data_IF_360545441314
#
_entry.id   IF_360545441314
#
_cell.length_a   1.000
_cell.length_b   1.000
_cell.length_c   1.000
_cell.angle_alpha   90.00
_cell.angle_beta   90.00
_cell.angle_gamma   90.00
#
_symmetry.space_group_name_H-M   'P 1'
#
loop_
_entity.id
_entity.type
_entity.pdbx_description
1 polymer ?
#
# COMPACT_ATOMS: atom_id res chain seq x y z
N UNK A 1 7.31 7.42 14.24
CA UNK A 1 8.10 6.87 12.81
C UNK A 1 8.39 8.13 12.01
N UNK A 2 9.17 8.36 11.15
CA UNK A 2 9.40 9.60 10.22
C UNK A 2 8.21 10.03 9.10
N UNK A 3 8.16 11.35 9.18
CA UNK A 3 7.12 11.32 7.81
C UNK A 3 7.15 10.95 6.81
N UNK A 4 8.45 10.91 6.04
CA UNK A 4 8.73 10.19 4.66
C UNK A 4 8.15 8.69 4.88
N UNK A 5 8.50 7.90 5.98
CA UNK A 5 8.02 7.20 6.10
C UNK A 5 6.87 6.46 6.41
N UNK A 6 6.15 7.55 6.93
CA UNK A 6 4.74 7.02 6.81
C UNK A 6 4.14 7.22 5.48
N UNK A 7 4.66 8.54 4.68
CA UNK A 7 4.01 9.03 2.73
C UNK A 7 4.13 7.35 2.38
N UNK A 8 5.70 7.25 2.03
CA UNK A 8 6.65 5.63 1.81
C UNK A 8 5.30 4.66 1.93
N UNK A 9 4.88 4.44 2.65
CA UNK A 9 4.27 3.37 3.53
C UNK A 9 3.03 3.27 2.73
N UNK A 10 2.30 4.54 3.02
CA UNK A 10 0.68 4.87 2.06
C UNK A 10 0.66 4.40 1.09
N UNK A 11 1.84 5.38 0.29
CA UNK A 11 1.75 5.08 -1.41
C UNK A 11 2.15 3.63 -1.81
N UNK A 12 3.14 2.84 -1.10
CA UNK A 12 2.96 1.31 -1.73
C UNK A 12 1.90 0.64 -1.36
N UNK A 13 1.59 1.09 -0.05
CA UNK A 13 0.38 0.25 -0.03
C UNK A 13 -0.68 0.30 -1.25
N UNK A 14 -0.61 1.29 -1.40
CA UNK A 14 -1.97 1.77 -2.96
C UNK A 14 -1.45 1.14 -3.83
N UNK A 15 0.26 1.59 -4.39
CA UNK A 15 0.47 0.86 -5.92
C UNK A 15 0.57 -0.26 -5.72
N UNK A 16 1.03 -0.91 -4.74
CA UNK A 16 1.22 -2.46 -4.84
C UNK A 16 -0.37 -3.22 -5.19
N UNK A 17 -1.23 -3.26 -4.43
CA UNK A 17 -2.70 -3.29 -5.04
C UNK A 17 -2.93 -2.88 -6.53
N UNK A 18 -2.84 -1.78 -6.83
CA UNK A 18 -3.37 -0.97 -8.21
C UNK A 18 -2.43 -1.98 -9.09
N UNK A 19 -1.14 -1.23 -9.03
CA UNK A 19 -0.38 -2.45 -10.32
C UNK A 19 -0.50 -4.07 -10.15
N UNK A 20 -1.04 -4.85 -9.60
CA UNK A 20 -1.29 -5.88 -9.36
C UNK A 20 -2.13 -6.67 -10.09
N UNK A 21 -3.50 -5.27 -10.07
CA UNK A 21 -4.36 -5.17 -10.84
C UNK A 21 -4.62 -4.46 -12.32
N UNK A 22 -4.05 -3.73 -12.30
CA UNK A 22 -3.94 -3.45 -13.68
C UNK A 22 -2.67 -4.36 -14.40
N UNK A 23 -1.96 -4.39 -14.03
CA UNK A 23 -1.73 -5.87 -14.99
C UNK A 23 -2.29 -6.73 -15.90
N UNK A 24 -3.14 -7.08 -14.88
CA UNK A 24 -4.61 -8.07 -15.77
C UNK A 24 -5.00 -6.93 -17.05
N UNK A 25 -5.76 -6.26 -16.98
CA UNK A 25 -6.09 -5.08 -17.63
C UNK A 25 -5.04 -4.82 -18.57
N UNK A 26 -4.05 -4.72 -18.62
CA UNK A 26 -2.88 -4.50 -19.53
C UNK A 26 -2.53 -5.65 -20.46
N UNK A 27 -2.45 -6.87 -19.91
CA UNK A 27 -2.44 -8.17 -20.28
C UNK A 27 -3.41 -8.92 -21.17
N UNK A 28 -4.25 -8.83 -20.73
CA UNK A 28 -5.18 -9.24 -21.20
C UNK A 28 -5.95 -10.25 -20.65
N UNK A 29 -6.95 -11.39 -21.23
CA UNK A 29 -7.34 -12.56 -20.74
C UNK A 29 -5.83 -14.15 -20.58
N UNK A 30 -5.15 -13.97 -21.48
CA UNK A 30 -3.59 -14.54 -21.32
C UNK A 30 -3.22 -14.48 -20.14
N UNK A 31 -3.08 -13.24 -19.58
CA UNK A 31 -2.15 -13.00 -18.08
C UNK A 31 -3.15 -13.81 -16.69
N UNK A 32 -4.28 -14.63 -17.12
CA UNK A 32 -4.86 -15.37 -15.96
C UNK A 32 -4.76 -17.05 -15.99
N UNK A 33 -3.53 -17.50 -17.32
CA UNK A 33 -2.75 -18.99 -16.65
C UNK A 33 -1.87 -18.87 -15.74
N UNK A 34 -2.39 -20.14 -15.27
CA UNK A 34 -1.36 -20.35 -14.22
C UNK A 34 -0.21 -20.24 -14.43
N UNK A 35 0.59 -20.93 -15.21
CA UNK A 35 1.98 -20.63 -16.03
C UNK A 35 2.55 -19.79 -15.40
N UNK A 36 2.04 -18.20 -15.70
CA UNK A 36 2.68 -16.74 -15.46
C UNK A 36 2.49 -16.56 -14.02
N UNK A 37 1.19 -17.19 -13.33
CA UNK A 37 1.21 -16.68 -11.68
C UNK A 37 1.00 -15.70 -11.44
N UNK A 38 0.38 -14.36 -12.11
CA UNK A 38 0.57 -12.99 -11.80
C UNK A 38 -0.16 -12.89 -11.06
N UNK A 39 -1.15 -13.57 -10.19
CA UNK A 39 -2.13 -13.17 -9.66
C UNK A 39 -1.45 -13.47 -8.14
N UNK A 40 -0.04 -14.21 -7.72
CA UNK A 40 0.68 -13.94 -6.75
C UNK A 40 1.23 -12.74 -6.36
N UNK A 41 1.26 -11.48 -6.81
CA UNK A 41 2.22 -10.34 -6.82
C UNK A 41 0.93 -9.35 -5.70
N UNK A 42 -0.75 -9.57 -6.41
CA UNK A 42 -1.46 -8.94 -5.94
C UNK A 42 -1.93 -9.61 -4.82
N UNK A 43 -1.74 -11.13 -4.51
CA UNK A 43 -2.48 -11.17 -3.26
C UNK A 43 -1.37 -11.67 -1.95
N UNK A 44 -0.22 -11.60 -2.56
CA UNK A 44 1.12 -11.02 -1.28
C UNK A 44 1.04 -9.89 -0.97
N UNK A 45 0.50 -8.78 -2.28
CA UNK A 45 0.84 -7.30 -1.53
C UNK A 45 -0.80 -7.14 -0.19
N UNK A 46 -1.69 -7.65 -0.93
CA UNK A 46 -3.14 -7.54 -0.02
C UNK A 46 -2.82 -8.30 1.00
N UNK A 47 -2.38 -9.40 1.01
CA UNK A 47 -1.93 -10.51 2.58
C UNK A 47 -0.73 -9.19 3.79
N UNK A 48 0.45 -8.56 3.08
CA UNK A 48 1.09 -7.69 3.96
C UNK A 48 0.17 -6.66 4.45
N UNK A 49 -0.16 -6.05 3.07
CA UNK A 49 -0.73 -4.33 3.61
C UNK A 49 -1.75 -4.45 4.58
N UNK A 50 -2.38 -5.48 5.01
CA UNK A 50 -3.45 -5.96 6.30
C UNK A 50 -2.88 -5.62 7.60
N UNK A 51 -1.86 -5.88 7.90
CA UNK A 51 -0.94 -6.05 8.89
C UNK A 51 -1.13 -4.60 9.46
N UNK A 52 -0.72 -4.09 8.92
CA UNK A 52 -0.82 -2.13 9.35
C UNK A 52 -1.93 -1.15 8.44
N UNK A 53 -3.12 -1.06 9.04
CA UNK A 53 -3.99 -0.28 8.51
C UNK A 53 -3.78 1.15 8.04
N UNK A 54 -3.25 1.34 7.08
CA UNK A 54 -3.47 2.45 5.87
C UNK A 54 -3.89 3.70 6.61
N UNK A 55 -5.17 3.42 6.67
CA UNK A 55 -6.00 5.04 6.91
C UNK A 55 -5.32 5.55 8.15
N UNK A 56 -4.63 5.13 8.97
CA UNK A 56 -3.85 5.99 10.19
C UNK A 56 -2.88 6.46 9.46
N UNK A 57 -2.35 5.83 8.65
CA UNK A 57 -0.98 6.94 7.83
C UNK A 57 -1.64 8.34 7.27
N UNK A 58 -2.58 7.77 6.77
CA UNK A 58 -2.62 9.24 5.82
C UNK A 58 -3.42 10.28 6.88
N UNK A 59 -4.24 9.97 8.02
CA UNK A 59 -4.77 10.55 9.42
C UNK A 59 -3.38 11.34 9.89
N UNK A 60 -2.34 10.58 10.35
CA UNK A 60 -0.93 10.95 10.45
C UNK A 60 -0.33 12.03 9.77
N UNK A 61 -0.05 11.52 8.75
CA UNK A 61 0.11 12.47 7.31
C UNK A 61 -0.53 13.93 7.48
N UNK A 62 -1.30 13.72 7.89
CA UNK A 62 -2.83 15.28 6.99
C UNK A 62 -2.60 16.10 8.92
N UNK A 63 -2.45 15.37 9.92
CA UNK A 63 -2.46 16.17 10.98
C UNK A 63 -0.93 16.39 11.19
N UNK A 64 0.03 16.23 10.35
CA UNK A 64 1.43 16.82 10.73
C UNK A 64 1.25 18.20 9.67
N UNK A 65 0.71 18.07 8.84
CA UNK A 65 0.73 18.89 7.61
C UNK A 65 -0.34 20.32 8.10
N UNK A 66 -1.39 19.75 8.49
CA UNK A 66 -2.46 20.56 9.20
C UNK A 66 -2.07 21.12 10.40
N UNK A 67 -1.23 20.62 11.30
CA UNK A 67 -1.43 21.15 12.40
C UNK A 67 -0.26 20.60 13.51
N UNK A 68 1.08 20.70 12.29
CA UNK A 68 2.77 20.38 12.54
C UNK A 68 2.80 19.41 14.26
N UNK A 69 1.36 18.92 14.11
CA UNK A 69 1.69 17.78 15.04
C UNK A 69 2.21 16.12 14.22
N UNK A 70 3.33 16.54 14.81
CA UNK A 70 4.41 14.50 14.94
C UNK A 70 3.35 13.33 15.46
N UNK A 71 3.79 12.69 14.50
CA UNK A 71 3.29 11.39 14.48
C UNK A 71 4.01 10.19 15.52
N UNK A 72 3.24 9.53 16.36
CA UNK A 72 4.02 8.88 17.49
C UNK A 72 5.06 8.24 17.48
N UNK A 73 6.11 7.96 18.23
CA UNK A 73 7.30 7.18 18.00
C UNK A 73 7.21 5.91 17.80
N UNK A 74 6.09 5.08 18.11
CA UNK A 74 5.70 3.68 18.17
C UNK A 74 5.10 3.46 16.67
N UNK A 75 5.71 2.72 15.33
CA UNK A 75 4.82 2.74 14.52
C UNK A 75 3.12 1.80 14.06
N UNK A 76 2.80 1.52 14.94
CA UNK A 76 1.59 1.48 15.26
C UNK A 76 0.68 2.55 15.70
N UNK A 77 -0.39 2.97 14.33
CA UNK A 77 -1.38 3.88 14.26
C UNK A 77 -2.40 3.50 13.45
#
# INVERSE_FOLDING_TARGET
ATIPLAEARAISTEISLAAGSTLFELAGSQSTLAEHGLDRHWRNARVHTLHDPVRWKFHAIGNYYLNDTNPPLRGTI
#
